data_IF_217090191404
#
_entry.id   IF_217090191404
#
_cell.length_a   1.000
_cell.length_b   1.000
_cell.length_c   1.000
_cell.angle_alpha   90.00
_cell.angle_beta   90.00
_cell.angle_gamma   90.00
#
_symmetry.space_group_name_H-M   'P 1'
#
loop_
_entity.id
_entity.type
_entity.pdbx_description
1 polymer ?
#
# COMPACT_ATOMS: atom_id res chain seq x y z
N UNK A 1 -14.98 7.85 -15.49
CA UNK A 1 -15.35 9.01 -14.67
C UNK A 1 -13.81 9.52 -14.12
N UNK A 2 -12.74 10.35 -15.27
CA UNK A 2 -11.63 10.59 -14.87
C UNK A 2 -11.41 11.26 -13.95
N UNK A 3 -10.58 10.77 -12.89
CA UNK A 3 -10.03 11.47 -11.63
C UNK A 3 -9.76 12.96 -12.18
N UNK A 4 -10.16 14.01 -11.33
CA UNK A 4 -9.69 15.42 -11.06
C UNK A 4 -7.99 15.38 -10.79
N UNK A 5 -7.69 16.17 -11.20
CA UNK A 5 -6.10 16.85 -10.95
C UNK A 5 -6.30 17.10 -9.24
N UNK A 6 -6.46 17.48 -8.46
CA UNK A 6 -7.02 17.07 -6.79
C UNK A 6 -7.00 15.52 -6.21
N UNK A 7 -7.68 14.56 -7.21
CA UNK A 7 -8.05 13.51 -6.61
C UNK A 7 -6.52 12.68 -7.22
N UNK A 8 -5.93 13.20 -8.70
CA UNK A 8 -4.76 12.52 -9.07
C UNK A 8 -3.36 12.77 -7.75
N UNK A 9 -3.46 14.48 -7.42
CA UNK A 9 -2.56 15.10 -6.34
C UNK A 9 -2.56 14.02 -5.22
N UNK A 10 -3.74 13.74 -4.89
CA UNK A 10 -4.22 12.94 -3.41
C UNK A 10 -3.63 11.55 -3.47
N UNK A 11 -3.88 10.58 -4.72
CA UNK A 11 -3.84 9.46 -4.92
C UNK A 11 -1.66 9.38 -5.17
N UNK A 12 -1.29 10.47 -5.43
CA UNK A 12 0.20 10.47 -5.31
C UNK A 12 0.36 10.88 -3.45
N UNK A 13 0.18 11.44 -3.11
CA UNK A 13 0.08 12.24 -1.68
C UNK A 13 -0.30 10.74 -0.58
N UNK A 14 -1.04 9.90 -1.14
CA UNK A 14 -1.60 8.40 -0.21
C UNK A 14 -0.71 7.74 -0.71
N UNK A 15 0.44 7.29 -1.85
CA UNK A 15 1.45 6.53 -1.82
C UNK A 15 2.61 7.02 -1.02
N UNK A 16 2.96 8.26 -0.98
CA UNK A 16 3.89 8.97 0.04
C UNK A 16 3.81 8.36 1.27
N UNK A 17 2.86 8.71 1.72
CA UNK A 17 2.62 8.73 3.03
C UNK A 17 2.62 6.77 3.01
N UNK A 18 1.61 6.23 2.62
CA UNK A 18 2.16 4.95 2.47
C UNK A 18 3.77 4.26 3.12
N UNK A 19 4.61 4.97 2.08
CA UNK A 19 6.04 4.73 1.78
C UNK A 19 6.69 5.09 3.33
N UNK A 20 6.42 6.56 3.69
CA UNK A 20 6.56 6.87 4.52
C UNK A 20 6.02 5.91 6.11
N UNK A 21 5.44 5.90 6.13
CA UNK A 21 4.72 4.49 7.33
C UNK A 21 5.71 3.03 7.69
N UNK A 22 5.82 2.42 5.77
CA UNK A 22 7.25 1.93 5.66
C UNK A 22 8.31 2.53 6.83
N UNK A 23 8.76 3.72 5.87
CA UNK A 23 9.87 3.69 6.64
C UNK A 23 10.18 3.78 8.17
N UNK A 24 8.75 4.88 8.47
CA UNK A 24 8.59 4.84 10.06
C UNK A 24 9.01 3.61 10.85
N UNK A 25 8.51 2.19 10.45
CA UNK A 25 8.62 0.97 11.04
C UNK A 25 9.79 0.53 10.76
N UNK A 26 10.19 0.78 9.72
CA UNK A 26 12.20 0.31 9.29
C UNK A 26 12.73 0.67 10.57
N UNK A 27 12.90 2.48 10.57
CA UNK A 27 13.39 3.09 11.82
C UNK A 27 13.09 2.34 13.18
N UNK A 28 11.86 2.16 13.50
CA UNK A 28 11.26 1.97 15.02
C UNK A 28 12.01 0.32 15.07
N UNK A 29 12.24 -0.41 13.91
CA UNK A 29 12.44 -1.84 13.74
C UNK A 29 14.12 -1.66 14.58
N UNK A 30 15.26 -0.93 13.80
CA UNK A 30 15.89 -0.41 14.09
C UNK A 30 16.24 -0.08 15.28
N UNK A 31 15.96 0.59 16.22
CA UNK A 31 15.83 1.24 17.55
C UNK A 31 15.45 0.03 17.84
N UNK A 32 14.40 -0.50 18.26
CA UNK A 32 14.22 -1.72 18.60
C UNK A 32 15.38 -3.21 19.09
N UNK A 33 15.63 -3.28 17.66
CA UNK A 33 16.59 -4.11 17.69
C UNK A 33 17.96 -4.22 18.35
N UNK A 34 18.18 -2.50 18.20
CA UNK A 34 20.02 -1.92 18.77
C UNK A 34 19.68 -1.84 20.09
N UNK A 35 18.35 -1.06 20.74
CA UNK A 35 18.34 -0.91 22.17
C UNK A 35 17.56 -1.54 22.57
N UNK A 36 16.42 -2.43 22.23
CA UNK A 36 15.33 -3.17 23.23
C UNK A 36 15.23 -4.56 22.54
N UNK A 37 16.09 -5.52 22.58
CA UNK A 37 16.11 -6.49 21.86
C UNK A 37 14.75 -7.40 22.17
N UNK A 38 14.52 -7.57 23.43
CA UNK A 38 13.42 -8.28 24.17
C UNK A 38 12.16 -7.65 23.43
N UNK A 39 11.87 -6.43 23.39
CA UNK A 39 10.65 -5.82 22.98
C UNK A 39 10.79 -5.74 20.96
N UNK A 40 12.04 -5.83 20.56
CA UNK A 40 12.38 -6.07 19.13
C UNK A 40 11.20 -7.74 18.60
N UNK A 41 11.59 -8.63 19.56
CA UNK A 41 11.31 -10.07 19.34
C UNK A 41 9.72 -9.64 19.49
N UNK A 42 8.83 -9.45 20.69
CA UNK A 42 7.46 -9.03 20.34
C UNK A 42 7.02 -8.50 19.69
N UNK A 43 7.37 -7.03 19.51
CA UNK A 43 7.23 -6.08 18.08
C UNK A 43 7.02 -7.09 16.58
N UNK A 44 8.17 -7.69 16.56
CA UNK A 44 8.57 -8.44 15.36
C UNK A 44 7.46 -9.61 15.23
N UNK A 45 6.94 -10.33 16.56
CA UNK A 45 5.83 -11.63 16.57
C UNK A 45 4.26 -10.63 16.25
N UNK A 46 4.29 -9.52 16.24
CA UNK A 46 2.81 -8.91 16.71
C UNK A 46 2.43 -7.68 15.51
N UNK A 47 3.07 -6.50 15.81
CA UNK A 47 2.69 -5.32 14.85
C UNK A 47 3.06 -5.00 14.11
N UNK A 48 4.76 -5.02 13.96
CA UNK A 48 5.69 -5.13 12.97
C UNK A 48 5.14 -5.67 11.53
N UNK A 49 5.15 -7.10 10.87
CA UNK A 49 4.17 -7.55 9.95
C UNK A 49 2.86 -7.13 9.51
N UNK A 50 2.29 -7.03 10.63
CA UNK A 50 0.81 -6.11 10.49
C UNK A 50 0.33 -5.39 10.14
N UNK A 51 1.54 -4.15 9.89
CA UNK A 51 1.49 -2.60 9.33
C UNK A 51 1.77 -3.34 8.28
N UNK A 52 3.20 -3.83 8.09
CA UNK A 52 3.76 -3.92 7.07
C UNK A 52 3.00 -4.54 5.82
N UNK A 53 2.60 -5.64 6.44
CA UNK A 53 1.57 -6.87 5.24
C UNK A 53 0.14 -5.55 5.01
N UNK A 54 -0.75 -4.66 6.28
CA UNK A 54 -1.62 -4.01 5.55
C UNK A 54 -1.01 -2.84 4.51
N UNK A 55 0.07 -2.65 4.41
CA UNK A 55 0.56 -1.42 3.78
C UNK A 55 1.01 -1.70 2.15
N UNK A 56 1.12 -3.37 1.92
CA UNK A 56 1.62 -4.05 0.91
C UNK A 56 1.03 -5.00 0.99
N UNK A 57 0.47 -5.94 -0.70
CA UNK A 57 0.14 -7.30 -1.03
C UNK A 57 1.62 -8.26 -0.12
N UNK A 58 2.00 -8.18 0.75
CA UNK A 58 3.04 -9.24 0.74
C UNK A 58 2.60 -10.62 2.07
N UNK A 59 2.19 -11.52 1.22
CA UNK A 59 1.27 -12.48 1.31
C UNK A 59 1.88 -13.53 2.29
N UNK A 60 3.45 -13.20 2.93
CA UNK A 60 4.21 -13.97 3.28
C UNK A 60 3.71 -14.20 4.98
N UNK A 61 2.78 -13.21 5.46
CA UNK A 61 2.11 -13.20 6.64
C UNK A 61 0.78 -13.07 7.42
N UNK A 62 0.27 -12.98 6.02
CA UNK A 62 -1.70 -13.28 5.68
C UNK A 62 -2.77 -14.47 6.08
N UNK A 63 -2.85 -14.61 7.32
CA UNK A 63 -4.41 -15.71 6.64
C UNK A 63 -5.11 -15.38 6.06
N UNK A 64 -5.94 -15.55 5.08
CA UNK A 64 -6.38 -15.42 3.95
C UNK A 64 -7.57 -14.50 3.66
N UNK A 65 -7.48 -13.76 2.94
CA UNK A 65 -8.19 -12.84 2.40
C UNK A 65 -7.89 -10.94 2.37
N UNK A 66 -7.30 -10.46 2.87
CA UNK A 66 -7.47 -9.21 3.23
C UNK A 66 -7.33 -8.16 2.05
N UNK A 67 -7.67 -7.18 2.48
CA UNK A 67 -8.12 -5.81 1.48
C UNK A 67 -6.26 -4.71 2.24
N UNK A 68 -5.76 -4.89 1.29
CA UNK A 68 -4.59 -3.94 1.66
C UNK A 68 -4.61 -2.59 0.99
N UNK A 69 -3.97 -1.39 2.07
CA UNK A 69 -3.42 -0.09 0.68
C UNK A 69 -3.06 -0.27 -0.44
N UNK A 70 -1.99 -1.09 -0.56
CA UNK A 70 -2.07 -1.38 -2.20
C UNK A 70 -3.19 -1.52 -2.91
N UNK A 71 -4.49 -2.21 -2.43
CA UNK A 71 -5.60 -3.02 -3.16
C UNK A 71 -6.33 -1.27 -3.29
N UNK A 72 -6.35 -0.81 -2.31
CA UNK A 72 -6.77 0.56 -2.60
C UNK A 72 -6.13 1.27 -3.65
N UNK A 73 -5.03 1.17 -3.77
CA UNK A 73 -4.30 2.18 -4.99
C UNK A 73 -4.43 1.61 -6.13
N UNK A 74 -4.52 0.28 -6.34
CA UNK A 74 -4.39 -0.11 -7.47
C UNK A 74 -6.20 -0.23 -8.24
N UNK A 75 -6.91 -0.44 -7.28
CA UNK A 75 -8.49 0.23 -7.62
C UNK A 75 -8.79 1.65 -8.28
N UNK A 76 -7.86 2.54 -7.48
CA UNK A 76 -7.77 4.18 -7.49
C UNK A 76 -7.20 4.28 -8.95
N UNK A 77 -6.11 3.72 -9.36
CA UNK A 77 -5.10 4.12 -10.62
C UNK A 77 -5.93 3.43 -11.63
N UNK A 78 -7.01 1.78 -11.09
CA UNK A 78 -7.21 1.70 -12.25
C UNK A 78 -8.47 2.23 -13.16
N UNK A 79 -9.15 3.07 -12.20
CA UNK A 79 -10.39 3.76 -12.35
C UNK A 79 -9.71 5.26 -13.05
N UNK A 80 -8.20 5.34 -13.10
CA UNK A 80 -7.95 6.45 -13.49
C UNK A 80 -7.13 6.13 -14.86
N UNK A 81 -7.12 4.63 -15.16
CA UNK A 81 -6.65 4.12 -17.06
C UNK A 81 -7.68 4.29 -17.70
N UNK A 82 -8.88 3.87 -17.15
CA UNK A 82 -9.75 2.94 -17.99
C UNK A 82 -10.64 4.57 -18.58
N UNK A 83 -10.35 5.71 -18.25
CA UNK A 83 -10.52 6.98 -18.99
C UNK A 83 -9.84 7.26 -19.68
N UNK A 84 -8.49 6.89 -19.99
CA UNK A 84 -7.79 7.33 -21.09
C UNK A 84 -7.71 6.00 -22.59
N UNK A 85 -7.95 5.06 -22.21
CA UNK A 85 -8.67 4.37 -23.66
C UNK A 85 -10.34 4.92 -24.41
N UNK A 86 -10.57 6.13 -24.39
CA UNK A 86 -11.57 6.41 -25.60
C UNK A 86 -11.18 6.56 -26.45
N UNK A 87 -9.94 5.40 -27.65
CA UNK A 87 -10.54 5.05 -28.68
C UNK A 87 -10.18 3.51 -28.59
N UNK A 88 -10.84 3.04 -29.21
CA UNK A 88 -10.66 1.83 -30.08
C UNK A 88 -10.88 0.73 -29.82
N UNK A 89 -12.49 0.12 -29.79
CA UNK A 89 -12.72 -1.15 -30.24
C UNK A 89 -14.86 -1.08 -30.20
N UNK A 90 -14.86 0.03 -31.84
CA UNK A 90 -15.78 0.02 -32.43
C UNK A 90 -15.55 -1.15 -33.91
N UNK A 91 -15.87 -2.28 -33.39
CA UNK A 91 -15.37 -3.55 -35.32
C UNK A 91 -14.96 -4.46 -34.40
N UNK A 92 -15.50 -5.77 -35.13
CA UNK A 92 -16.60 -6.03 -36.46
C UNK A 92 -16.82 -7.47 -35.68
N UNK A 93 -18.33 -7.54 -36.40
CA UNK A 93 -19.36 -8.39 -37.31
C UNK A 93 -19.54 -9.73 -35.67
#
# INVERSE_FOLDING_TARGET
MSLSQDQKHQLNKLMDYRDAISNSIFHIERILKYHFPEEFNLAYQHYIPQILTALYEDKKWLSRGGYSLQDTINKLMDQAKDDNSGTTTRKFI
#
